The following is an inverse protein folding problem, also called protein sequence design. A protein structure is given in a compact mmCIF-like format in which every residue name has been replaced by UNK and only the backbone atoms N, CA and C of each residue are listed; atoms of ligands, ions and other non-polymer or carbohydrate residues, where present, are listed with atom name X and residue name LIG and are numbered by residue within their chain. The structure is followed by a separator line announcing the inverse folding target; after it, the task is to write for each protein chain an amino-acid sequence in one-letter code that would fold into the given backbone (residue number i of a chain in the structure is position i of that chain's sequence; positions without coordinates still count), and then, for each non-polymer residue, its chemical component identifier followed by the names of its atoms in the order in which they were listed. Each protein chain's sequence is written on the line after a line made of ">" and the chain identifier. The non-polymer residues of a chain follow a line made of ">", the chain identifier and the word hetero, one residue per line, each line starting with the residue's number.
data_IF_582469230621
#
_entry.id   IF_582469230621
#
_cell.length_a   1.000
_cell.length_b   1.000
_cell.length_c   1.000
_cell.angle_alpha   90.00
_cell.angle_beta   90.00
_cell.angle_gamma   90.00
#
_symmetry.space_group_name_H-M   'P 1'
#
loop_
_entity.id
_entity.type
_entity.pdbx_description
1 polymer ?
#
# COMPACT_ATOMS: atom_id res chain seq x y z
N UNK A 1 -20.44 -25.62 -4.37
CA UNK A 1 -19.83 -26.66 -4.88
C UNK A 1 -17.95 -26.46 -4.95
N UNK A 2 -17.33 -26.64 -3.88
CA UNK A 2 -16.27 -26.16 -4.04
C UNK A 2 -15.34 -27.00 -4.96
N UNK A 3 -14.95 -26.13 -5.70
CA UNK A 3 -13.65 -26.42 -7.15
C UNK A 3 -12.67 -26.79 -6.23
N UNK A 4 -11.73 -28.12 -6.52
CA UNK A 4 -11.05 -28.92 -6.26
C UNK A 4 -9.70 -28.26 -5.66
N UNK A 5 -9.38 -28.86 -4.80
CA UNK A 5 -7.90 -28.30 -3.98
C UNK A 5 -6.59 -27.89 -4.98
N UNK A 6 -6.21 -27.11 -5.02
CA UNK A 6 -4.47 -26.76 -5.77
C UNK A 6 -3.89 -27.95 -4.87
N UNK A 7 -3.78 -28.84 -5.50
CA UNK A 7 -2.37 -29.98 -5.32
C UNK A 7 -1.00 -29.08 -6.22
N UNK A 8 -0.25 -28.72 -5.02
CA UNK A 8 1.31 -28.63 -5.12
C UNK A 8 1.99 -29.22 -5.22
N UNK A 9 3.42 -29.42 -5.92
CA UNK A 9 4.14 -30.58 -6.13
C UNK A 9 5.38 -29.74 -5.53
N UNK A 10 6.29 -30.73 -4.81
CA UNK A 10 6.74 -30.78 -3.73
C UNK A 10 8.26 -29.45 -3.99
N UNK A 11 8.25 -29.61 -5.40
CA UNK A 11 9.03 -28.14 -5.82
C UNK A 11 8.27 -26.60 -5.43
N UNK A 12 6.97 -26.59 -5.75
CA UNK A 12 5.95 -25.16 -5.66
C UNK A 12 6.15 -25.66 -3.67
N UNK A 13 6.23 -26.27 -3.06
CA UNK A 13 5.77 -26.32 -1.72
C UNK A 13 7.68 -25.80 -1.27
N UNK A 14 8.22 -26.38 -1.60
CA UNK A 14 9.83 -26.05 -1.35
C UNK A 14 9.99 -24.44 -1.81
N UNK A 15 9.12 -24.07 -3.02
CA UNK A 15 9.50 -22.56 -3.53
C UNK A 15 8.68 -21.89 -2.43
N UNK A 16 7.50 -22.28 -1.62
CA UNK A 16 7.14 -21.43 -1.15
C UNK A 16 7.46 -21.48 0.47
N UNK A 17 7.90 -22.41 0.73
CA UNK A 17 8.45 -22.36 2.18
C UNK A 17 9.78 -21.50 2.34
N UNK A 18 10.98 -21.54 1.29
CA UNK A 18 12.29 -20.64 1.06
C UNK A 18 11.45 -19.26 0.64
N UNK A 19 10.38 -18.76 0.01
CA UNK A 19 10.14 -17.44 0.14
C UNK A 19 9.67 -16.81 1.81
N UNK A 20 9.03 -17.97 2.30
CA UNK A 20 8.42 -17.28 3.45
C UNK A 20 9.46 -17.17 4.79
N UNK A 21 10.52 -18.06 4.47
CA UNK A 21 11.83 -18.15 5.41
C UNK A 21 12.65 -16.62 4.49
N UNK A 22 12.62 -16.21 3.48
CA UNK A 22 13.36 -15.42 3.07
C UNK A 22 12.55 -13.58 3.47
N UNK A 23 11.06 -14.23 3.56
CA UNK A 23 10.17 -12.78 4.14
C UNK A 23 10.54 -12.44 5.30
N UNK A 24 10.57 -13.62 6.14
CA UNK A 24 11.14 -13.51 7.82
C UNK A 24 12.16 -12.87 7.83
N UNK A 25 12.98 -13.41 7.33
CA UNK A 25 14.64 -12.99 7.28
C UNK A 25 14.84 -11.27 7.02
N UNK A 26 14.01 -10.93 6.52
CA UNK A 26 13.97 -9.44 5.90
C UNK A 26 12.98 -8.49 6.67
N UNK A 27 12.49 -8.93 7.23
CA UNK A 27 11.54 -8.49 8.64
C UNK A 27 10.35 -7.85 7.76
N UNK A 28 9.46 -8.12 6.34
CA UNK A 28 8.59 -7.87 5.85
C UNK A 28 7.42 -7.85 6.71
N UNK A 29 6.56 -6.91 7.20
CA UNK A 29 5.23 -6.85 7.79
C UNK A 29 4.24 -8.17 7.47
N UNK A 30 4.14 -8.84 8.04
CA UNK A 30 3.51 -10.53 7.33
C UNK A 30 2.33 -9.32 6.81
N UNK A 31 1.15 -9.85 5.63
CA UNK A 31 0.07 -9.23 5.09
C UNK A 31 -1.06 -10.54 5.02
N UNK A 32 -2.04 -10.37 5.22
CA UNK A 32 -2.84 -11.89 5.73
C UNK A 32 -3.93 -11.22 4.31
N UNK A 33 -4.21 -10.22 4.00
CA UNK A 33 -5.14 -10.37 2.36
C UNK A 33 -4.89 -8.43 1.81
N UNK A 34 -5.63 -8.79 0.75
CA UNK A 34 -6.06 -7.07 0.01
C UNK A 34 -6.55 -6.59 1.29
N UNK A 35 -6.28 -4.77 1.07
CA UNK A 35 -6.32 -4.06 2.37
C UNK A 35 -5.89 -4.05 3.52
N UNK A 36 -5.23 -4.84 3.80
CA UNK A 36 -4.57 -5.22 5.11
C UNK A 36 -3.41 -4.03 5.97
N UNK A 37 -2.60 -3.70 4.36
CA UNK A 37 -1.76 -2.87 4.91
C UNK A 37 -0.74 -2.40 3.40
N UNK A 38 -1.33 -1.12 3.17
CA UNK A 38 -0.99 -0.20 2.45
C UNK A 38 0.58 0.85 2.93
N UNK A 39 1.54 0.90 2.21
CA UNK A 39 3.05 1.57 2.28
C UNK A 39 2.73 2.51 1.10
N UNK A 40 2.71 3.93 1.89
CA UNK A 40 2.52 5.19 1.68
C UNK A 40 3.62 6.24 1.45
N UNK A 41 3.98 6.02 0.15
CA UNK A 41 5.56 6.94 0.21
C UNK A 41 5.27 8.63 -0.91
N UNK A 42 6.35 9.42 -1.03
CA UNK A 42 6.24 10.47 -1.51
C UNK A 42 7.60 10.46 -2.03
N UNK A 43 7.47 10.70 -3.79
CA UNK A 43 8.96 10.98 -4.47
C UNK A 43 9.11 12.24 -5.30
N UNK A 44 10.54 12.61 -5.34
CA UNK A 44 10.06 14.02 -5.81
C UNK A 44 10.65 13.90 -7.78
N UNK A 45 9.62 13.58 -8.17
CA UNK A 45 9.52 13.18 -9.63
C UNK A 45 10.68 14.45 -11.13
N UNK A 46 10.62 15.50 -10.43
CA UNK A 46 11.47 16.77 -11.53
C UNK A 46 10.93 17.55 -11.46
N UNK A 47 11.15 18.72 -12.60
CA UNK A 47 10.88 20.04 -12.51
C UNK A 47 10.45 20.12 -13.96
N UNK A 48 9.45 20.88 -13.49
CA UNK A 48 8.49 20.65 -15.42
C UNK A 48 8.59 22.57 -15.72
N UNK A 49 9.32 23.16 -16.49
CA UNK A 49 9.14 24.08 -17.25
C UNK A 49 7.66 24.64 -17.31
N UNK A 50 7.52 25.89 -16.83
CA UNK A 50 6.33 26.52 -16.54
C UNK A 50 5.17 25.82 -15.65
N UNK A 51 5.67 24.87 -14.52
CA UNK A 51 4.50 24.05 -13.96
C UNK A 51 5.23 24.25 -12.28
N UNK A 52 6.92 23.71 -12.33
CA UNK A 52 7.68 23.85 -11.28
C UNK A 52 8.36 22.37 -10.68
N UNK A 53 8.48 22.50 -9.58
CA UNK A 53 8.27 20.67 -8.76
C UNK A 53 7.32 19.91 -9.25
N UNK A 54 7.19 18.70 -9.21
CA UNK A 54 6.37 17.51 -9.37
C UNK A 54 6.97 16.53 -8.53
N UNK A 55 6.07 16.30 -7.38
CA UNK A 55 5.95 15.05 -6.58
C UNK A 55 5.22 14.11 -6.75
N UNK A 56 5.14 12.97 -6.68
CA UNK A 56 4.24 11.65 -6.89
C UNK A 56 4.31 11.22 -5.28
N UNK A 57 2.75 10.60 -5.19
CA UNK A 57 2.35 10.45 -3.93
C UNK A 57 2.05 8.68 -4.33
N UNK A 58 2.73 7.76 -4.43
CA UNK A 58 2.52 6.77 -4.23
C UNK A 58 1.98 5.80 -3.15
N UNK A 59 0.61 4.88 -3.20
CA UNK A 59 0.30 3.91 -2.41
C UNK A 59 0.03 2.72 -3.17
N UNK A 60 0.95 1.79 -2.12
CA UNK A 60 1.04 0.35 -2.65
C UNK A 60 0.33 -0.67 -1.89
N UNK A 61 -1.03 -1.71 -2.05
CA UNK A 61 -0.95 -2.39 -0.83
C UNK A 61 -0.11 -3.53 -1.07
N UNK A 62 0.39 -4.14 0.18
CA UNK A 62 2.00 -4.65 0.52
C UNK A 62 1.36 -6.35 0.16
N UNK A 63 0.09 -6.87 -0.06
CA UNK A 63 -0.20 -7.94 -0.54
C UNK A 63 -0.47 -7.82 -1.90
N UNK A 64 -1.66 -7.50 -2.42
CA UNK A 64 -2.00 -7.57 -3.85
C UNK A 64 -0.82 -7.07 -5.04
N UNK A 65 -0.19 -6.01 -4.26
CA UNK A 65 0.66 -5.15 -4.98
C UNK A 65 -0.35 -4.27 -5.99
N UNK A 66 -1.53 -4.04 -5.77
CA UNK A 66 -1.84 -2.65 -6.51
C UNK A 66 -1.68 -1.77 -6.15
N UNK A 67 -1.15 -0.47 -7.21
CA UNK A 67 -0.45 0.36 -6.96
C UNK A 67 -1.42 1.82 -7.09
N UNK A 68 -1.63 2.48 -6.06
CA UNK A 68 -2.20 4.07 -6.50
C UNK A 68 -1.09 5.31 -7.24
N UNK A 69 -1.43 6.41 -8.16
CA UNK A 69 -0.21 7.31 -8.11
C UNK A 69 -0.55 8.41 -8.52
N UNK A 70 -0.31 9.55 -7.72
CA UNK A 70 -1.19 10.56 -8.34
C UNK A 70 0.42 11.74 -8.22
N UNK A 71 0.16 12.60 -9.17
CA UNK A 71 1.51 14.49 -9.45
C UNK A 71 0.81 15.03 -8.90
N UNK A 72 1.45 16.04 -8.12
CA UNK A 72 1.55 16.85 -7.33
C UNK A 72 2.57 18.34 -7.49
N UNK A 73 2.03 19.71 -7.15
CA UNK A 73 3.05 20.46 -7.19
C UNK A 73 3.55 20.58 -5.74
N UNK A 74 3.13 20.13 -4.94
CA UNK A 74 3.75 20.30 -3.18
C UNK A 74 4.02 18.92 -2.78
N UNK A 75 5.17 18.84 -2.02
CA UNK A 75 4.92 18.20 -0.48
C UNK A 75 4.23 18.38 0.42
N UNK A 76 2.92 18.30 0.71
CA UNK A 76 2.56 18.48 1.85
C UNK A 76 1.45 17.03 2.14
N UNK A 77 1.09 17.04 3.40
CA UNK A 77 0.65 16.20 4.09
C UNK A 77 -0.60 16.38 3.66
N UNK A 78 -1.51 16.99 2.83
CA UNK A 78 -2.43 16.99 2.45
C UNK A 78 -2.72 16.17 0.65
N UNK A 79 -1.60 16.27 0.01
CA UNK A 79 -1.28 15.18 -1.21
C UNK A 79 -1.58 13.89 -1.20
N UNK A 80 -0.98 13.30 0.60
CA UNK A 80 -1.11 12.40 0.54
C UNK A 80 -2.34 11.44 1.13
N UNK A 81 -2.95 12.55 1.96
CA UNK A 81 -4.75 12.44 2.01
C UNK A 81 -5.13 12.81 0.89
N UNK A 82 -5.06 12.83 -0.31
CA UNK A 82 -6.06 13.37 -1.18
C UNK A 82 -6.20 12.30 -2.22
N UNK A 83 -4.43 11.54 -2.03
CA UNK A 83 -4.63 10.18 -3.34
C UNK A 83 -5.43 9.30 -2.24
N UNK A 84 -5.14 9.14 -0.86
CA UNK A 84 -6.16 8.13 0.24
C UNK A 84 -7.36 8.09 -0.49
N UNK A 85 -8.33 9.52 -0.17
CA UNK A 85 -9.45 9.36 -0.01
C UNK A 85 -10.30 9.88 -1.72
N UNK A 86 -9.23 10.06 -2.53
CA UNK A 86 -9.95 10.50 -4.08
C UNK A 86 -9.78 8.73 -4.82
N UNK A 87 -8.75 8.15 -4.23
CA UNK A 87 -8.05 6.74 -5.53
C UNK A 87 -8.40 5.73 -4.59
N UNK A 88 -7.72 5.70 -3.40
CA UNK A 88 -7.40 4.24 -2.43
C UNK A 88 -8.05 3.45 -1.76
N UNK A 89 -9.16 4.51 -1.46
CA UNK A 89 -9.98 3.92 -0.27
C UNK A 89 -10.89 3.80 -1.17
N UNK A 90 -11.69 5.03 -1.96
CA UNK A 90 -13.01 4.54 -2.83
C UNK A 90 -12.77 3.04 -3.75
N UNK A 91 -11.63 2.32 -3.84
CA UNK A 91 -11.16 1.19 -5.30
C UNK A 91 -11.06 0.50 -4.14
N UNK A 92 -11.13 0.32 -2.49
CA UNK A 92 -10.82 -0.81 -1.85
C UNK A 92 -12.45 -1.03 -1.62
N UNK A 93 -13.34 0.27 -1.17
CA UNK A 93 -14.83 0.01 -0.72
C UNK A 93 -15.46 -0.51 -2.03
N UNK A 94 -15.34 0.06 -2.77
CA UNK A 94 -16.48 -1.23 -4.39
C UNK A 94 -15.45 -2.85 -4.64
N UNK A 95 -14.46 -3.18 -4.08
CA UNK A 95 -14.50 -4.58 -3.67
C UNK A 95 -14.86 -5.00 -2.56
N UNK A 96 -15.47 -4.33 -1.67
CA UNK A 96 -15.98 -4.59 -0.37
C UNK A 96 -14.74 -5.27 1.01
N UNK A 97 -13.50 -4.29 0.70
CA UNK A 97 -13.00 -4.77 1.42
C UNK A 97 -12.05 -3.62 1.59
N UNK A 98 -12.11 -3.49 3.40
CA UNK A 98 -11.54 -3.02 4.22
C UNK A 98 -10.01 -2.17 4.12
N UNK A 99 -9.62 -1.19 4.09
CA UNK A 99 -8.30 -0.73 4.43
C UNK A 99 -7.65 -0.36 5.66
N UNK A 100 -7.37 -1.50 6.31
CA UNK A 100 -6.82 -1.54 7.87
C UNK A 100 -5.49 -0.85 8.45
N UNK A 101 -4.45 -0.73 7.20
CA UNK A 101 -2.96 0.39 8.04
C UNK A 101 -2.53 0.83 7.24
N UNK A 102 -1.87 1.43 7.04
CA UNK A 102 -0.51 2.50 6.51
C UNK A 102 0.08 2.26 6.91
N UNK A 103 1.53 1.95 6.64
CA UNK A 103 2.62 2.50 6.35
C UNK A 103 3.36 3.53 5.89
N UNK A 104 3.55 5.04 6.43
CA UNK A 104 4.09 6.01 6.15
C UNK A 104 5.68 6.77 7.06
N UNK A 105 6.65 7.37 6.10
CA UNK A 105 7.84 8.34 6.54
C UNK A 105 7.28 9.30 7.22
N UNK A 106 6.74 9.87 6.71
CA UNK A 106 6.10 11.20 6.92
C UNK A 106 5.20 11.45 8.60
N UNK A 107 6.23 11.86 9.68
CA UNK A 107 5.66 11.75 10.76
C UNK A 107 4.74 12.99 11.28
N UNK A 108 3.33 12.62 12.08
CA UNK A 108 2.32 13.31 11.96
C UNK A 108 1.24 12.97 11.18
N UNK A 109 1.34 12.36 10.26
CA UNK A 109 -0.04 12.14 9.42
C UNK A 109 -1.62 11.97 10.20
N UNK A 110 -1.19 12.30 11.24
CA UNK A 110 -2.56 12.51 12.63
C UNK A 110 -4.26 13.18 11.75
N UNK A 111 -4.56 13.51 10.69
CA UNK A 111 -5.20 13.37 10.44
C UNK A 111 -6.71 12.72 10.14
N UNK A 112 -8.07 12.62 10.67
CA UNK A 112 -9.19 11.76 10.37
C UNK A 112 -9.14 11.31 9.19
N UNK A 113 -8.11 9.78 8.93
CA UNK A 113 -8.67 9.23 7.52
C UNK A 113 -9.72 8.37 7.43
N UNK A 114 -10.39 8.06 8.01
CA UNK A 114 -11.55 7.17 7.71
C UNK A 114 -11.63 5.90 8.79
N UNK A 115 -12.91 6.22 9.12
CA UNK A 115 -13.06 5.08 10.54
C UNK A 115 -12.98 3.64 10.08
N UNK A 116 -12.31 3.12 8.91
CA UNK A 116 -11.71 1.80 8.57
C UNK A 116 -10.34 2.07 8.72
N UNK A 117 -9.72 3.05 8.75
CA UNK A 117 -7.94 2.83 9.09
C UNK A 117 -8.02 2.42 10.70
N UNK A 118 -7.37 1.55 11.00
CA UNK A 118 -7.16 0.96 12.64
C UNK A 118 -6.12 1.49 13.01
N UNK A 119 -5.07 1.53 12.07
CA UNK A 119 -3.66 1.66 12.75
C UNK A 119 -2.49 2.64 11.47
N UNK A 120 -1.93 3.27 12.12
CA UNK A 120 -0.92 4.17 11.25
C UNK A 120 0.60 3.34 11.92
N UNK A 121 0.90 3.03 10.72
CA UNK A 121 2.72 2.37 11.34
C UNK A 121 3.76 3.35 11.05
N UNK A 122 4.85 3.40 11.39
CA UNK A 122 6.16 4.37 11.20
C UNK A 122 7.55 3.31 11.51
N UNK A 123 8.07 3.48 10.56
CA UNK A 123 9.31 3.49 10.30
C UNK A 123 10.27 3.88 11.43
#
# INVERSE_FOLDING_TARGET
>A
MARDGIELTDSQIAALERKASDDEACGEIETAHPGYLGSQDTFYVGNLKGVGRIYQQTSVDTYSKVAHCKLYVTKTLITAADLLNDRVLPFYESHGLPMLRILTEAPNTAVKWSSTITSFIWR
#
